data_IF_443018954574
#
_entry.id   IF_443018954574
#
_cell.length_a   1.000
_cell.length_b   1.000
_cell.length_c   1.000
_cell.angle_alpha   90.00
_cell.angle_beta   90.00
_cell.angle_gamma   90.00
#
_symmetry.space_group_name_H-M   'P 1'
#
loop_
_entity.id
_entity.type
_entity.pdbx_description
1 polymer ?
#
# COMPACT_ATOMS: atom_id res chain seq x y z
N UNK A 1 -8.86 11.12 14.91
CA UNK A 1 -7.74 11.72 14.21
C UNK A 1 -6.75 12.29 15.21
N UNK A 2 -5.60 11.64 15.35
CA UNK A 2 -4.59 12.10 16.28
C UNK A 2 -4.35 13.60 16.06
N UNK A 3 -3.52 13.90 15.08
CA UNK A 3 -3.20 15.29 14.77
C UNK A 3 -3.17 15.47 13.25
N UNK A 4 -4.25 16.06 12.74
CA UNK A 4 -4.36 16.29 11.31
C UNK A 4 -3.78 15.09 10.55
N UNK A 5 -4.40 13.94 10.77
CA UNK A 5 -3.96 12.73 10.12
C UNK A 5 -5.17 12.00 9.52
N UNK A 6 -4.88 10.95 8.78
CA UNK A 6 -5.93 10.16 8.14
C UNK A 6 -5.44 8.74 7.88
N UNK A 7 -6.39 7.87 7.56
CA UNK A 7 -6.07 6.48 7.29
C UNK A 7 -6.59 6.09 5.91
N UNK A 8 -5.69 5.52 5.11
CA UNK A 8 -6.05 5.09 3.76
C UNK A 8 -5.51 3.68 3.53
N UNK A 9 -6.44 2.76 3.33
CA UNK A 9 -6.08 1.37 3.08
C UNK A 9 -6.00 1.12 1.58
N UNK A 10 -4.90 0.51 1.16
CA UNK A 10 -4.70 0.21 -0.24
C UNK A 10 -4.70 -1.31 -0.45
N UNK A 11 -4.99 -1.71 -1.67
CA UNK A 11 -5.03 -3.13 -2.00
C UNK A 11 -4.47 -3.32 -3.42
N UNK A 12 -3.45 -4.16 -3.50
CA UNK A 12 -2.82 -4.44 -4.79
C UNK A 12 -2.75 -5.96 -4.99
N UNK A 13 -2.84 -6.36 -6.25
CA UNK A 13 -2.78 -7.77 -6.59
C UNK A 13 -1.45 -8.08 -7.27
N UNK A 14 -0.80 -9.16 -6.79
CA UNK A 14 0.48 -9.57 -7.34
C UNK A 14 0.30 -10.25 -8.69
N UNK A 15 1.31 -10.08 -9.55
CA UNK A 15 1.27 -10.66 -10.87
C UNK A 15 1.04 -12.17 -10.72
N UNK A 16 1.61 -12.72 -9.65
CA UNK A 16 1.47 -14.14 -9.38
C UNK A 16 2.22 -14.48 -8.09
N UNK A 17 2.16 -15.75 -7.72
CA UNK A 17 2.82 -16.21 -6.51
C UNK A 17 4.31 -15.86 -6.59
N UNK A 18 4.80 -15.74 -7.82
CA UNK A 18 6.20 -15.41 -8.05
C UNK A 18 6.53 -14.06 -7.40
N UNK A 19 5.58 -13.15 -7.49
CA UNK A 19 5.77 -11.82 -6.92
C UNK A 19 6.18 -11.93 -5.45
N UNK A 20 7.48 -11.72 -5.21
CA UNK A 20 8.01 -11.79 -3.87
C UNK A 20 7.20 -10.86 -2.96
N UNK A 21 6.32 -11.47 -2.17
CA UNK A 21 5.48 -10.71 -1.26
C UNK A 21 6.34 -10.01 -0.20
N UNK A 22 7.41 -10.67 0.19
CA UNK A 22 8.31 -10.12 1.19
C UNK A 22 8.87 -8.79 0.70
N UNK A 23 9.13 -8.74 -0.60
CA UNK A 23 9.66 -7.53 -1.22
C UNK A 23 8.52 -6.52 -1.41
N UNK A 24 7.40 -7.03 -1.91
CA UNK A 24 6.24 -6.19 -2.15
C UNK A 24 5.77 -5.57 -0.83
N UNK A 25 5.73 -6.42 0.19
CA UNK A 25 5.31 -5.98 1.51
C UNK A 25 6.34 -5.05 2.12
N UNK A 26 7.60 -5.33 1.81
CA UNK A 26 8.70 -4.52 2.31
C UNK A 26 8.77 -3.19 1.55
N UNK A 27 8.99 -3.30 0.25
CA UNK A 27 9.08 -2.11 -0.59
C UNK A 27 8.00 -1.13 -0.15
N UNK A 28 6.78 -1.62 -0.12
CA UNK A 28 5.65 -0.79 0.28
C UNK A 28 6.02 0.00 1.54
N UNK A 29 6.62 -0.71 2.49
CA UNK A 29 7.03 -0.09 3.74
C UNK A 29 8.22 0.83 3.50
N UNK A 30 9.25 0.29 2.88
CA UNK A 30 10.45 1.04 2.59
C UNK A 30 10.08 2.47 2.17
N UNK A 31 9.12 2.56 1.27
CA UNK A 31 8.65 3.84 0.79
C UNK A 31 8.55 4.82 1.95
N UNK A 32 9.13 6.00 1.76
CA UNK A 32 9.11 7.03 2.78
C UNK A 32 8.78 8.39 2.17
N UNK A 33 8.18 9.24 2.99
CA UNK A 33 7.81 10.57 2.53
C UNK A 33 7.60 11.48 3.75
N UNK A 34 7.52 12.78 3.47
CA UNK A 34 7.32 13.75 4.53
C UNK A 34 5.88 13.67 5.03
N UNK A 35 5.75 13.49 6.33
CA UNK A 35 4.43 13.40 6.95
C UNK A 35 3.76 12.07 6.59
N UNK A 36 4.54 11.19 6.00
CA UNK A 36 4.03 9.88 5.60
C UNK A 36 4.33 8.87 6.70
N UNK A 37 3.26 8.25 7.19
CA UNK A 37 3.40 7.25 8.25
C UNK A 37 3.00 5.88 7.70
N UNK A 38 3.83 4.89 7.99
CA UNK A 38 3.58 3.55 7.54
C UNK A 38 3.08 2.73 8.73
N UNK A 39 1.86 2.24 8.60
CA UNK A 39 1.25 1.45 9.66
C UNK A 39 1.47 -0.05 9.43
N UNK A 40 0.50 -0.83 9.86
CA UNK A 40 0.58 -2.27 9.70
C UNK A 40 -0.18 -2.70 8.44
N UNK A 41 0.39 -3.68 7.75
CA UNK A 41 -0.22 -4.19 6.54
C UNK A 41 -1.04 -5.44 6.85
N UNK A 42 -1.89 -5.80 5.90
CA UNK A 42 -2.75 -6.97 6.06
C UNK A 42 -2.60 -7.87 4.84
N UNK A 43 -2.97 -9.13 5.02
CA UNK A 43 -2.88 -10.10 3.95
C UNK A 43 -4.24 -10.75 3.74
N UNK A 44 -4.51 -11.11 2.49
CA UNK A 44 -5.78 -11.75 2.15
C UNK A 44 -5.53 -12.79 1.06
N UNK A 45 -5.55 -14.08 1.49
CA UNK A 45 -5.33 -15.17 0.56
C UNK A 45 -6.57 -15.43 -0.30
N UNK A 46 -6.34 -15.66 -1.58
CA UNK A 46 -7.42 -15.90 -2.51
C UNK A 46 -7.58 -17.41 -2.71
N UNK A 47 -6.55 -18.14 -2.32
CA UNK A 47 -6.56 -19.59 -2.45
C UNK A 47 -5.13 -20.14 -2.52
N UNK A 48 -4.34 -19.80 -1.52
CA UNK A 48 -2.97 -20.25 -1.45
C UNK A 48 -2.19 -19.82 -2.70
N UNK A 49 -0.87 -19.91 -2.59
CA UNK A 49 -0.01 -19.54 -3.69
C UNK A 49 0.02 -18.02 -3.88
N UNK A 50 -1.16 -17.46 -4.12
CA UNK A 50 -1.27 -16.02 -4.30
C UNK A 50 -1.94 -15.40 -3.07
N UNK A 51 -1.71 -14.10 -2.92
CA UNK A 51 -2.28 -13.38 -1.78
C UNK A 51 -2.48 -11.91 -2.18
N UNK A 52 -3.28 -11.22 -1.37
CA UNK A 52 -3.55 -9.82 -1.62
C UNK A 52 -2.45 -8.96 -0.99
N UNK A 53 -2.15 -7.85 -1.65
CA UNK A 53 -1.12 -6.95 -1.16
C UNK A 53 -1.78 -5.75 -0.50
N UNK A 54 -2.44 -6.01 0.62
CA UNK A 54 -3.12 -4.96 1.36
C UNK A 54 -2.18 -4.35 2.40
N UNK A 55 -2.23 -3.04 2.49
CA UNK A 55 -1.40 -2.32 3.45
C UNK A 55 -2.12 -1.06 3.92
N UNK A 56 -1.78 -0.63 5.13
CA UNK A 56 -2.38 0.56 5.70
C UNK A 56 -1.33 1.65 5.90
N UNK A 57 -1.77 2.89 5.69
CA UNK A 57 -0.87 4.02 5.85
C UNK A 57 -1.62 5.12 6.59
N UNK A 58 -0.87 6.05 7.15
CA UNK A 58 -1.45 7.16 7.89
C UNK A 58 -0.89 8.48 7.34
N UNK A 59 -1.65 9.08 6.43
CA UNK A 59 -1.25 10.33 5.83
C UNK A 59 -1.68 11.49 6.74
N UNK A 60 -1.18 12.67 6.41
CA UNK A 60 -1.50 13.86 7.18
C UNK A 60 -2.74 14.55 6.60
N UNK A 61 -3.90 13.99 6.91
CA UNK A 61 -5.15 14.55 6.44
C UNK A 61 -5.18 14.47 4.91
N UNK A 62 -4.51 15.43 4.29
CA UNK A 62 -4.45 15.48 2.84
C UNK A 62 -3.04 15.93 2.40
N UNK A 63 -2.08 15.63 3.26
CA UNK A 63 -0.70 15.99 2.98
C UNK A 63 -0.06 14.92 2.10
N UNK A 64 -0.10 13.69 2.60
CA UNK A 64 0.46 12.56 1.87
C UNK A 64 -0.66 11.83 1.14
N UNK A 65 -0.62 11.91 -0.19
CA UNK A 65 -1.62 11.25 -1.01
C UNK A 65 -1.12 9.88 -1.49
N UNK A 66 -2.07 9.07 -1.92
CA UNK A 66 -1.75 7.74 -2.40
C UNK A 66 -1.14 7.81 -3.80
N UNK A 67 -1.41 8.93 -4.48
CA UNK A 67 -0.91 9.14 -5.82
C UNK A 67 0.57 8.74 -5.86
N UNK A 68 1.34 9.33 -4.96
CA UNK A 68 2.76 9.06 -4.88
C UNK A 68 3.02 7.60 -4.49
N UNK A 69 2.43 7.21 -3.38
CA UNK A 69 2.59 5.85 -2.89
C UNK A 69 2.30 4.87 -4.03
N UNK A 70 1.23 5.15 -4.75
CA UNK A 70 0.84 4.30 -5.87
C UNK A 70 1.94 4.29 -6.93
N UNK A 71 2.31 5.49 -7.37
CA UNK A 71 3.35 5.63 -8.37
C UNK A 71 4.66 4.98 -7.89
N UNK A 72 4.70 4.70 -6.60
CA UNK A 72 5.87 4.09 -6.01
C UNK A 72 5.67 2.59 -5.84
N UNK A 73 4.51 2.23 -5.30
CA UNK A 73 4.17 0.83 -5.09
C UNK A 73 3.86 0.17 -6.43
N UNK A 74 2.94 0.79 -7.16
CA UNK A 74 2.54 0.27 -8.46
C UNK A 74 3.62 0.58 -9.50
N UNK A 75 4.67 1.25 -9.04
CA UNK A 75 5.77 1.61 -9.92
C UNK A 75 6.43 0.33 -10.45
N UNK A 76 6.12 -0.78 -9.80
CA UNK A 76 6.66 -2.06 -10.19
C UNK A 76 5.64 -2.88 -10.96
N UNK A 77 5.68 -2.73 -12.28
CA UNK A 77 4.76 -3.46 -13.14
C UNK A 77 5.18 -4.93 -13.26
N UNK A 78 6.31 -5.23 -12.65
CA UNK A 78 6.84 -6.58 -12.67
C UNK A 78 6.48 -7.29 -11.36
N UNK A 79 5.50 -6.71 -10.66
CA UNK A 79 5.06 -7.27 -9.40
C UNK A 79 3.59 -6.94 -9.15
N UNK A 80 3.24 -5.69 -9.39
CA UNK A 80 1.88 -5.24 -9.20
C UNK A 80 1.05 -5.56 -10.44
N UNK A 81 -0.03 -6.31 -10.23
CA UNK A 81 -0.90 -6.69 -11.32
C UNK A 81 -1.91 -5.57 -11.60
N UNK A 82 -2.41 -4.98 -10.53
CA UNK A 82 -3.38 -3.91 -10.65
C UNK A 82 -3.75 -3.38 -9.26
N UNK A 83 -3.36 -2.14 -9.01
CA UNK A 83 -3.64 -1.52 -7.72
C UNK A 83 -5.06 -0.94 -7.70
N UNK A 84 -5.62 -0.88 -6.50
CA UNK A 84 -6.95 -0.35 -6.33
C UNK A 84 -7.05 0.35 -4.97
N UNK A 85 -8.26 0.78 -4.64
CA UNK A 85 -8.49 1.48 -3.39
C UNK A 85 -9.45 0.64 -2.53
N UNK A 86 -9.15 0.59 -1.24
CA UNK A 86 -9.97 -0.16 -0.30
C UNK A 86 -10.93 0.80 0.40
N UNK A 87 -10.53 2.06 0.46
CA UNK A 87 -11.35 3.07 1.10
C UNK A 87 -10.56 4.37 1.20
N UNK A 88 -11.23 5.41 1.66
CA UNK A 88 -10.62 6.72 1.79
C UNK A 88 -11.32 7.55 2.86
N UNK A 89 -10.75 7.53 4.07
CA UNK A 89 -11.32 8.27 5.18
C UNK A 89 -10.21 8.62 6.17
N UNK A 90 -10.61 9.28 7.25
CA UNK A 90 -9.66 9.67 8.28
C UNK A 90 -9.27 8.44 9.10
N UNK A 91 -8.26 8.63 9.94
CA UNK A 91 -7.76 7.57 10.80
C UNK A 91 -8.20 7.80 12.23
#
# INVERSE_FOLDING_TARGET
MLVAKSSILLDVKPWDDETDMAKLEECVRSIQADGLVWGSSKLVPVGYGIKKLQIQCVVEDDKVGTDMLEEQITAFEDYVQSMDVAAFNKI
#
